data_IF_390903009322
#
_entry.id   IF_390903009322
#
_cell.length_a   1.000
_cell.length_b   1.000
_cell.length_c   1.000
_cell.angle_alpha   90.00
_cell.angle_beta   90.00
_cell.angle_gamma   90.00
#
_symmetry.space_group_name_H-M   'P 1'
#
loop_
_entity.id
_entity.type
_entity.pdbx_description
1 polymer ?
#
# COMPACT_ATOMS: atom_id res chain seq x y z
N UNK A 1 -24.26 4.57 24.39
CA UNK A 1 -24.60 4.14 23.42
C UNK A 1 -24.36 2.35 23.07
N UNK A 2 -23.53 2.00 23.62
CA UNK A 2 -22.89 0.57 23.00
C UNK A 2 -23.61 -0.19 24.62
N UNK A 3 -23.91 -1.24 23.69
CA UNK A 3 -24.75 -2.69 24.61
C UNK A 3 -24.09 -2.61 26.17
N UNK A 4 -24.96 -3.18 26.79
CA UNK A 4 -26.12 -3.77 27.10
C UNK A 4 -26.97 -2.11 27.40
N UNK A 5 -26.18 -0.89 27.77
CA UNK A 5 -27.15 0.47 28.41
C UNK A 5 -27.08 1.45 26.78
N UNK A 6 -27.17 0.89 25.66
CA UNK A 6 -27.58 1.68 23.98
C UNK A 6 -27.35 0.38 22.79
N UNK A 7 -27.89 0.88 22.15
CA UNK A 7 -28.48 -0.22 20.64
C UNK A 7 -27.24 -0.72 20.17
N UNK A 8 -26.18 0.28 20.28
CA UNK A 8 -24.62 -0.59 19.34
C UNK A 8 -24.45 -1.59 20.36
N UNK A 9 -24.65 -2.73 19.42
CA UNK A 9 -23.64 -3.99 19.91
C UNK A 9 -22.45 -4.31 19.58
N UNK A 10 -21.74 -4.52 20.41
CA UNK A 10 -19.78 -4.41 20.21
C UNK A 10 -19.25 -5.66 20.76
N UNK A 11 -18.98 -6.85 20.69
CA UNK A 11 -18.35 -8.33 21.19
C UNK A 11 -17.25 -8.22 20.24
N UNK A 12 -16.45 -9.35 21.18
CA UNK A 12 -15.13 -9.86 20.30
C UNK A 12 -14.57 -11.00 21.54
N UNK A 13 -14.83 -12.10 21.31
CA UNK A 13 -14.52 -13.33 21.32
C UNK A 13 -13.11 -13.43 22.51
N UNK A 14 -11.96 -12.68 21.31
CA UNK A 14 -10.42 -12.35 21.86
C UNK A 14 -9.99 -11.09 22.31
N UNK A 15 -11.41 -10.23 22.75
CA UNK A 15 -11.27 -8.63 23.90
C UNK A 15 -10.59 -9.59 24.95
N UNK A 16 -9.66 -8.82 25.42
CA UNK A 16 -8.92 -8.95 26.84
C UNK A 16 -8.08 -10.27 27.26
N UNK A 17 -7.83 -11.30 25.43
CA UNK A 17 -7.27 -12.80 25.76
C UNK A 17 -6.12 -12.15 26.13
N UNK A 18 -5.10 -12.50 26.85
CA UNK A 18 -4.10 -12.54 27.50
C UNK A 18 -2.45 -12.40 26.37
N UNK A 19 -2.85 -13.31 25.62
CA UNK A 19 -1.85 -13.47 24.70
C UNK A 19 -1.87 -12.59 23.48
N UNK A 20 -3.19 -12.30 22.97
CA UNK A 20 -3.33 -11.07 22.28
C UNK A 20 -2.87 -9.67 22.75
N UNK A 21 -3.35 -9.41 23.78
CA UNK A 21 -3.25 -8.02 24.58
C UNK A 21 -1.44 -8.22 24.42
N UNK A 22 -0.75 -9.14 25.04
CA UNK A 22 0.47 -9.28 25.33
C UNK A 22 1.48 -9.35 23.76
N UNK A 23 0.86 -10.03 23.20
CA UNK A 23 1.56 -9.31 21.54
C UNK A 23 1.22 -8.29 20.98
N UNK A 24 -0.09 -7.82 21.55
CA UNK A 24 -0.35 -6.46 20.87
C UNK A 24 0.55 -5.11 21.75
N UNK A 25 0.65 -5.49 22.89
CA UNK A 25 1.94 -4.77 23.74
C UNK A 25 3.34 -4.65 23.46
N UNK A 26 3.76 -5.29 23.25
CA UNK A 26 4.79 -6.25 22.75
C UNK A 26 5.32 -5.02 21.54
N UNK A 27 4.03 -5.39 20.16
CA UNK A 27 4.28 -4.69 18.81
C UNK A 27 4.82 -2.93 19.07
N UNK A 28 3.36 -2.40 19.83
CA UNK A 28 3.54 -1.20 20.14
C UNK A 28 4.97 -0.65 20.49
N UNK A 29 5.11 -1.26 21.64
CA UNK A 29 6.75 -1.15 22.04
C UNK A 29 7.78 -1.27 21.10
N UNK A 30 7.58 -1.84 20.11
CA UNK A 30 8.65 -2.32 19.23
C UNK A 30 8.51 -1.26 18.24
N UNK A 31 7.17 -0.90 17.97
CA UNK A 31 6.76 0.84 17.07
C UNK A 31 7.31 2.23 17.87
N UNK A 32 7.01 2.46 18.87
CA UNK A 32 7.21 3.00 19.52
C UNK A 32 8.87 3.20 20.43
N UNK A 33 9.74 2.11 20.11
CA UNK A 33 10.70 2.32 20.55
C UNK A 33 11.53 3.75 19.92
N UNK A 34 12.08 4.35 20.83
CA UNK A 34 13.08 5.63 20.15
C UNK A 34 14.31 4.94 19.71
N UNK A 35 14.60 5.29 18.06
CA UNK A 35 15.28 5.28 17.61
C UNK A 35 17.32 5.19 18.27
N UNK A 36 17.86 4.54 18.07
CA UNK A 36 19.64 5.11 18.20
C UNK A 36 20.05 6.16 17.36
N UNK A 37 20.69 6.79 18.10
CA UNK A 37 21.43 7.99 17.62
C UNK A 37 21.84 7.87 15.76
N UNK A 38 21.26 8.53 14.81
CA UNK A 38 21.37 8.40 13.54
C UNK A 38 20.41 7.46 13.16
N UNK A 39 19.72 6.39 13.42
CA UNK A 39 18.27 5.76 12.77
C UNK A 39 16.93 6.46 12.84
N UNK A 40 16.63 6.03 11.85
CA UNK A 40 15.31 6.74 11.59
C UNK A 40 14.11 5.67 12.77
N UNK A 41 13.11 6.73 13.34
CA UNK A 41 12.47 5.75 13.74
C UNK A 41 11.51 4.75 12.62
N UNK A 42 11.25 3.86 13.12
CA UNK A 42 9.98 2.56 12.04
C UNK A 42 9.38 3.67 11.13
N UNK A 43 8.80 4.75 11.72
CA UNK A 43 7.68 5.17 10.49
C UNK A 43 7.78 6.14 10.11
N UNK A 44 8.69 6.49 10.04
CA UNK A 44 9.66 7.28 9.14
C UNK A 44 10.52 6.44 8.45
N UNK A 45 11.31 5.59 8.86
CA UNK A 45 12.14 4.60 7.66
C UNK A 45 11.05 4.15 6.65
N UNK A 46 9.63 3.70 7.41
CA UNK A 46 8.55 2.66 6.51
C UNK A 46 7.85 4.16 5.63
N UNK A 47 7.81 5.43 6.16
CA UNK A 47 7.56 6.61 5.29
C UNK A 47 8.72 7.07 3.54
N UNK A 48 9.67 6.70 4.04
CA UNK A 48 10.72 6.97 3.16
C UNK A 48 11.28 5.76 2.16
N UNK A 49 10.98 4.86 2.72
CA UNK A 49 10.64 3.44 1.74
C UNK A 49 9.52 3.35 0.92
N UNK A 50 8.41 3.49 1.41
CA UNK A 50 7.20 4.00 0.56
C UNK A 50 6.98 5.33 -0.25
N UNK A 51 7.77 6.49 0.01
CA UNK A 51 7.99 7.32 -1.18
C UNK A 51 9.20 7.13 -2.31
N UNK A 52 10.05 5.87 -1.81
CA UNK A 52 10.66 5.68 -3.35
C UNK A 52 10.28 4.93 -3.95
N UNK A 53 9.21 3.97 -3.30
CA UNK A 53 8.52 2.95 -4.44
C UNK A 53 7.37 3.48 -5.13
N UNK A 54 6.83 4.42 -4.57
CA UNK A 54 5.35 5.30 -5.28
C UNK A 54 6.27 6.38 -6.74
N UNK A 55 7.40 6.42 -6.03
CA UNK A 55 8.00 8.10 -6.87
C UNK A 55 8.82 7.26 -8.49
N UNK A 56 9.23 6.28 -7.42
CA UNK A 56 9.51 5.00 -8.95
C UNK A 56 8.44 4.33 -9.61
N UNK A 57 7.19 4.26 -9.66
CA UNK A 57 6.03 3.95 -9.83
C UNK A 57 5.42 4.71 -10.93
N UNK A 58 5.64 6.03 -10.46
CA UNK A 58 4.82 7.21 -11.39
C UNK A 58 5.79 7.15 -12.26
N UNK A 59 6.99 7.40 -12.11
CA UNK A 59 8.19 7.33 -12.94
C UNK A 59 7.98 6.03 -14.45
N UNK A 60 8.04 5.18 -13.64
CA UNK A 60 7.94 3.97 -14.44
C UNK A 60 6.61 4.28 -15.65
N UNK A 61 5.16 4.37 -15.02
CA UNK A 61 4.14 5.13 -15.63
C UNK A 61 4.11 5.82 -16.49
N UNK A 62 4.85 7.15 -16.31
CA UNK A 62 5.37 8.41 -17.09
C UNK A 62 6.33 7.84 -18.52
N UNK A 63 7.02 7.15 -18.35
CA UNK A 63 7.80 6.31 -18.95
C UNK A 63 7.14 5.68 -20.15
N UNK A 64 5.82 4.93 -19.39
CA UNK A 64 5.63 4.08 -20.53
C UNK A 64 4.39 4.89 -20.99
N UNK A 65 3.85 5.95 -20.67
CA UNK A 65 2.76 6.91 -20.91
C UNK A 65 1.45 6.72 -20.80
N UNK A 66 1.35 5.93 -19.41
CA UNK A 66 0.71 5.66 -18.47
C UNK A 66 0.10 6.50 -17.56
N UNK A 67 -1.26 6.96 -17.61
CA UNK A 67 -1.71 8.02 -16.28
C UNK A 67 -1.87 7.72 -14.92
N UNK A 68 -1.42 7.35 -14.11
CA UNK A 68 -1.95 7.39 -13.11
C UNK A 68 -1.89 8.03 -11.95
N UNK A 69 -2.51 7.84 -11.09
CA UNK A 69 -2.38 9.08 -9.83
C UNK A 69 -2.27 8.26 -8.19
N UNK A 70 -1.23 8.57 -7.79
CA UNK A 70 -0.33 7.69 -6.26
C UNK A 70 -1.02 7.99 -5.12
N UNK A 71 -1.17 7.82 -4.20
CA UNK A 71 -1.55 8.40 -2.93
C UNK A 71 -0.81 7.69 -2.03
N UNK A 72 -0.06 8.53 -1.08
CA UNK A 72 0.55 8.06 -0.19
C UNK A 72 0.51 8.78 1.57
N UNK A 73 0.12 7.39 2.56
CA UNK A 73 0.08 7.76 3.67
C UNK A 73 1.12 7.19 4.83
N UNK A 74 2.30 7.93 4.84
CA UNK A 74 3.01 6.50 6.13
C UNK A 74 3.68 5.67 5.12
N UNK A 75 3.45 4.05 5.51
CA UNK A 75 3.43 3.02 4.86
C UNK A 75 2.44 2.62 3.85
N UNK A 76 1.64 3.05 4.12
CA UNK A 76 0.38 2.94 3.14
C UNK A 76 0.25 3.31 1.49
N UNK A 77 -0.05 2.91 0.57
CA UNK A 77 -0.45 3.50 -0.77
C UNK A 77 -0.86 3.22 -1.47
N UNK A 78 -2.05 3.99 -2.62
CA UNK A 78 -2.64 2.83 -3.81
C UNK A 78 -2.40 3.82 -4.87
N UNK A 79 -2.47 2.54 -6.01
CA UNK A 79 -2.30 3.60 -7.21
C UNK A 79 -3.83 3.39 -8.19
N UNK A 80 -3.90 4.14 -8.90
CA UNK A 80 -5.35 4.34 -9.59
C UNK A 80 -4.85 4.40 -11.10
N UNK A 81 -5.55 4.17 -11.78
CA UNK A 81 -5.20 3.98 -13.08
C UNK A 81 -6.44 5.22 -13.79
N UNK A 82 -6.03 6.71 -13.47
CA UNK A 82 -6.95 8.08 -13.90
C UNK A 82 -6.16 8.67 -14.06
N UNK A 83 -6.89 9.79 -15.08
CA UNK A 83 -6.01 11.30 -16.13
C UNK A 83 -6.49 12.14 -14.65
N UNK A 84 -7.44 12.45 -14.12
CA UNK A 84 -7.92 13.28 -13.20
C UNK A 84 -7.40 13.01 -11.80
N UNK A 85 -7.50 13.94 -10.52
CA UNK A 85 -7.42 13.44 -9.12
C UNK A 85 -8.44 12.47 -8.49
N UNK A 86 -7.72 11.61 -8.20
CA UNK A 86 -8.64 11.31 -7.35
C UNK A 86 -8.37 11.54 -5.74
N UNK A 87 -9.78 11.84 -5.26
CA UNK A 87 -10.06 12.56 -3.93
C UNK A 87 -11.14 11.89 -3.20
N UNK A 88 -11.85 11.36 -3.70
CA UNK A 88 -12.91 10.76 -3.12
C UNK A 88 -13.55 9.47 -3.97
N UNK A 89 -14.79 8.31 -3.13
CA UNK A 89 -15.30 7.42 -3.62
C UNK A 89 -15.32 7.25 -5.13
N UNK A 90 -16.22 8.55 -5.48
CA UNK A 90 -16.33 8.64 -7.03
C UNK A 90 -15.48 8.91 -8.17
N UNK A 91 -14.14 9.62 -7.53
CA UNK A 91 -13.30 9.55 -8.27
C UNK A 91 -12.64 8.26 -8.20
N UNK A 92 -12.17 7.65 -7.78
CA UNK A 92 -11.46 6.49 -7.58
C UNK A 92 -12.06 4.93 -8.91
N UNK A 93 -13.79 5.39 -8.13
CA UNK A 93 -14.34 4.27 -8.84
C UNK A 93 -14.52 4.37 -10.16
N UNK A 94 -14.31 5.95 -11.01
CA UNK A 94 -13.89 6.39 -12.27
C UNK A 94 -12.91 6.00 -12.76
N UNK A 95 -11.44 4.87 -12.47
CA UNK A 95 -10.58 4.91 -12.57
C UNK A 95 -10.53 3.53 -13.80
N UNK A 96 -9.65 3.74 -14.28
CA UNK A 96 -9.58 2.36 -14.92
C UNK A 96 -9.32 1.05 -14.52
N UNK A 97 -10.05 0.15 -13.93
CA UNK A 97 -10.29 -1.22 -13.73
C UNK A 97 -9.65 -2.33 -14.88
N UNK A 98 -9.59 -1.70 -15.98
CA UNK A 98 -9.21 -2.85 -17.16
C UNK A 98 -7.69 -2.95 -17.21
N UNK A 99 -6.98 -1.41 -17.28
CA UNK A 99 -5.69 -1.39 -16.89
C UNK A 99 -5.15 -1.89 -15.33
N UNK A 100 -5.86 -1.18 -14.57
CA UNK A 100 -5.18 -2.02 -13.03
C UNK A 100 -5.20 -3.92 -13.41
N UNK A 101 -6.55 -4.38 -13.95
CA UNK A 101 -5.95 -5.93 -14.22
C UNK A 101 -5.21 -6.74 -14.88
N UNK A 102 -4.63 -5.72 -16.14
CA UNK A 102 -3.52 -6.05 -16.57
C UNK A 102 -2.35 -5.67 -16.15
N UNK A 103 -2.15 -4.31 -15.14
CA UNK A 103 -0.91 -4.11 -14.84
C UNK A 103 -0.32 -5.38 -13.30
N UNK A 104 -2.28 -5.90 -12.57
CA UNK A 104 -1.75 -6.56 -11.73
C UNK A 104 -1.51 -8.31 -12.06
N UNK A 105 -2.24 -8.87 -13.39
CA UNK A 105 -0.66 -9.92 -13.64
C UNK A 105 -0.43 -9.57 -13.69
N UNK A 106 0.77 -8.65 -14.77
CA UNK A 106 1.75 -8.38 -15.36
C UNK A 106 2.89 -8.81 -13.63
N UNK A 107 2.72 -8.09 -12.95
CA UNK A 107 3.04 -8.04 -11.77
C UNK A 107 3.27 -9.16 -10.98
N UNK A 108 1.86 -9.98 -11.08
CA UNK A 108 2.22 -11.14 -10.47
C UNK A 108 2.94 -12.01 -11.16
N UNK A 109 3.12 -11.99 -12.70
CA UNK A 109 3.84 -12.95 -13.07
C UNK A 109 5.28 -12.66 -13.17
N UNK A 110 5.86 -11.32 -12.91
CA UNK A 110 7.11 -11.13 -12.12
C UNK A 110 7.36 -11.50 -10.66
N UNK A 111 6.54 -11.99 -10.02
CA UNK A 111 6.46 -12.53 -8.38
C UNK A 111 6.08 -11.20 -8.21
N UNK A 112 5.65 -10.04 -8.20
CA UNK A 112 5.22 -9.13 -7.36
C UNK A 112 3.98 -9.36 -7.30
N UNK A 113 3.03 -10.02 -5.71
CA UNK A 113 1.58 -10.31 -5.23
C UNK A 113 1.48 -8.76 -4.93
N UNK A 114 0.85 -7.73 -5.79
CA UNK A 114 -0.58 -6.75 -4.86
C UNK A 114 -1.78 -7.22 -4.42
N UNK A 115 -2.36 -6.36 -4.13
CA UNK A 115 -3.71 -6.31 -3.72
C UNK A 115 -4.47 -6.54 -4.97
N UNK A 116 -5.53 -7.51 -4.91
CA UNK A 116 -6.17 -8.10 -6.43
C UNK A 116 -7.34 -6.93 -6.57
N UNK A 117 -7.33 -5.99 -5.73
CA UNK A 117 -8.37 -5.22 -5.75
C UNK A 117 -7.95 -3.45 -6.24
N UNK A 118 -8.50 -2.52 -6.81
CA UNK A 118 -7.80 -1.15 -7.14
C UNK A 118 -8.11 -0.35 -5.56
N UNK A 119 -9.06 -1.00 -5.07
CA UNK A 119 -10.16 0.10 -4.06
C UNK A 119 -9.17 -0.62 -2.52
N UNK A 120 -7.94 -1.74 -2.71
CA UNK A 120 -7.57 -1.71 -1.33
C UNK A 120 -6.09 -1.41 -1.60
N UNK A 121 -6.05 -0.61 -0.07
CA UNK A 121 -4.28 -0.13 -0.30
C UNK A 121 -3.56 -1.14 0.35
N UNK A 122 -2.17 -0.82 -0.47
CA UNK A 122 -1.15 -1.72 -0.12
C UNK A 122 -0.52 -1.07 0.97
N UNK A 123 0.41 -1.73 1.19
CA UNK A 123 1.19 -1.27 2.60
C UNK A 123 2.99 -2.32 2.04
N UNK A 124 4.03 -1.48 2.90
CA UNK A 124 4.89 -2.06 3.02
C UNK A 124 5.00 -2.24 4.55
N UNK A 125 6.55 -3.25 4.99
CA UNK A 125 6.42 -3.16 6.17
C UNK A 125 8.17 -3.24 5.92
N UNK A 126 9.29 -3.00 7.47
CA UNK A 126 10.26 -3.25 7.74
C UNK A 126 10.84 -4.31 6.93
N UNK A 127 10.25 -5.62 6.81
CA UNK A 127 11.02 -6.43 6.17
C UNK A 127 11.54 -6.53 5.18
N UNK A 128 10.19 -5.18 4.04
CA UNK A 128 10.85 -4.80 2.77
C UNK A 128 12.26 -4.95 2.80
N UNK A 129 13.05 -5.40 2.16
CA UNK A 129 14.49 -4.76 1.56
C UNK A 129 14.68 -3.46 0.37
N UNK A 130 15.42 -2.43 0.07
CA UNK A 130 15.75 -1.35 -0.84
C UNK A 130 15.68 -2.00 -2.12
N UNK A 131 16.19 -3.87 -2.09
CA UNK A 131 16.38 -4.54 -3.17
C UNK A 131 15.11 -5.10 -3.57
N UNK A 132 13.72 -5.35 -2.53
CA UNK A 132 12.79 -5.48 -2.80
C UNK A 132 11.85 -4.36 -3.86
N UNK A 133 12.28 -3.48 -3.19
CA UNK A 133 11.61 -1.89 -3.73
C UNK A 133 12.01 -1.61 -5.24
N UNK A 134 13.71 -1.89 -5.27
CA UNK A 134 14.51 -1.41 -6.66
C UNK A 134 13.61 -2.54 -7.60
N UNK A 135 13.36 -3.94 -7.27
CA UNK A 135 12.65 -4.74 -8.06
C UNK A 135 11.45 -4.97 -8.52
N UNK A 136 10.65 -4.38 -7.32
CA UNK A 136 9.69 -3.89 -7.68
C UNK A 136 9.07 -2.79 -9.18
N UNK A 137 9.66 -2.03 -8.92
CA UNK A 137 9.82 -0.77 -9.65
C UNK A 137 10.52 -1.35 -10.97
N UNK A 138 11.55 -2.15 -11.01
CA UNK A 138 11.96 -2.88 -12.41
C UNK A 138 10.53 -3.35 -12.89
N UNK A 139 9.92 -4.17 -11.99
CA UNK A 139 8.71 -5.04 -12.54
C UNK A 139 7.33 -3.94 -13.00
N UNK A 140 7.58 -3.10 -12.44
CA UNK A 140 6.79 -2.15 -12.55
C UNK A 140 6.31 -1.51 -14.04
N UNK A 141 7.82 -1.47 -14.42
CA UNK A 141 8.50 -0.74 -15.65
C UNK A 141 7.62 -1.85 -16.73
N UNK A 142 8.15 -3.03 -16.79
CA UNK A 142 7.70 -3.79 -17.69
C UNK A 142 6.09 -4.30 -17.77
N UNK A 143 5.61 -4.14 -16.29
CA UNK A 143 3.68 -3.93 -16.26
C UNK A 143 3.33 -2.90 -17.02
N UNK A 144 3.86 -1.38 -17.07
CA UNK A 144 3.18 -0.48 -17.38
C UNK A 144 3.35 -0.50 -18.73
N UNK A 145 4.27 -1.00 -20.02
CA UNK A 145 4.26 -1.19 -20.94
C UNK A 145 3.59 -2.13 -21.40
N UNK A 146 3.16 -3.19 -20.84
CA UNK A 146 1.84 -4.24 -21.54
C UNK A 146 0.86 -3.36 -21.20
N UNK A 147 0.15 -2.57 -20.26
CA UNK A 147 -0.74 -1.49 -20.11
C UNK A 147 -1.02 -0.77 -21.26
N UNK A 148 0.41 -0.11 -21.49
CA UNK A 148 0.68 0.52 -23.33
C UNK A 148 0.05 0.00 -24.27
N UNK A 149 0.13 -1.37 -24.24
CA UNK A 149 -0.09 -2.51 -25.26
C UNK A 149 -1.66 -2.99 -25.45
N UNK A 150 -1.89 -2.69 -24.19
CA UNK A 150 -3.17 -3.50 -23.91
C UNK A 150 -4.51 -2.49 -24.31
N UNK A 151 -4.37 -1.13 -24.52
CA UNK A 151 -5.32 -0.32 -25.21
C UNK A 151 -5.04 0.56 -26.84
#
# INVERSE_FOLDING_TARGET
>A
QIAPAGPVYQAGTLSGNPLAMTAGIETLKLILKEPEPGEADASRALTLKTKKLVLGLESAAREAGVKIQAHQAGSMFSIFFNEGKVKDYASSAASDQEAFKVWFRAMLEQGIYLAPSQFETLFLSLAHTDEDIDRTIAAAEKAFAQVKEAK
#
